data_IF_313190113600
#
_entry.id   IF_313190113600
#
_cell.length_a   1.000
_cell.length_b   1.000
_cell.length_c   1.000
_cell.angle_alpha   90.00
_cell.angle_beta   90.00
_cell.angle_gamma   90.00
#
_symmetry.space_group_name_H-M   'P 1'
#
loop_
_entity.id
_entity.type
_entity.pdbx_description
1 polymer ?
#
# COMPACT_ATOMS: atom_id res chain seq x y z
N UNK A 1 -13.94 6.43 17.84
CA UNK A 1 -12.81 7.35 18.76
C UNK A 1 -11.54 7.23 18.15
N UNK A 2 -11.00 6.43 17.94
CA UNK A 2 -9.61 6.22 16.88
C UNK A 2 -9.62 7.18 15.43
N UNK A 3 -10.90 6.78 14.53
CA UNK A 3 -10.91 7.71 13.42
C UNK A 3 -10.94 8.80 13.92
N UNK A 4 -10.68 9.75 14.81
CA UNK A 4 -11.35 10.81 15.00
C UNK A 4 -9.67 11.32 15.59
N UNK A 5 -9.35 11.12 16.50
CA UNK A 5 -8.04 11.22 16.17
C UNK A 5 -7.28 10.99 15.18
N UNK A 6 -7.47 10.37 14.26
CA UNK A 6 -6.39 10.34 12.87
C UNK A 6 -7.03 11.60 12.10
N UNK A 7 -7.69 12.07 12.15
CA UNK A 7 -8.44 12.98 11.63
C UNK A 7 -7.69 14.59 11.94
N UNK A 8 -6.90 14.63 12.92
CA UNK A 8 -6.22 15.45 13.36
C UNK A 8 -5.11 15.69 12.76
N UNK A 9 -4.43 15.30 11.89
CA UNK A 9 -2.89 15.00 11.19
C UNK A 9 -1.80 15.86 11.88
N UNK A 10 -1.79 15.19 13.21
CA UNK A 10 -0.68 15.10 13.84
C UNK A 10 0.36 14.82 14.70
N UNK A 11 1.28 14.96 13.15
CA UNK A 11 2.55 13.50 13.68
C UNK A 11 2.56 12.83 15.22
N UNK A 12 2.40 13.57 15.91
CA UNK A 12 2.39 13.06 17.37
C UNK A 12 1.70 11.74 17.70
N UNK A 13 0.31 11.69 17.04
CA UNK A 13 -0.82 10.88 17.26
C UNK A 13 -0.36 9.59 16.10
N UNK A 14 0.43 9.96 15.46
CA UNK A 14 1.19 8.40 14.30
C UNK A 14 1.99 7.94 15.03
N UNK A 15 2.98 8.63 16.12
CA UNK A 15 3.87 8.34 16.53
C UNK A 15 3.38 7.59 18.25
N UNK A 16 2.35 8.18 18.53
CA UNK A 16 1.67 7.46 19.72
C UNK A 16 0.87 6.11 19.17
N UNK A 17 0.15 6.28 17.99
CA UNK A 17 -0.23 4.40 17.43
C UNK A 17 0.92 3.90 16.93
N UNK A 18 1.93 4.26 16.65
CA UNK A 18 3.05 3.18 16.37
C UNK A 18 3.57 2.36 17.61
N UNK A 19 3.84 3.22 19.09
CA UNK A 19 4.10 2.59 20.33
C UNK A 19 2.82 1.50 20.75
N UNK A 20 1.69 1.73 20.38
CA UNK A 20 0.53 1.10 21.05
C UNK A 20 0.09 -0.15 20.37
N UNK A 21 0.79 -0.55 19.41
CA UNK A 21 0.10 -1.95 18.45
C UNK A 21 -0.43 -1.68 17.47
N UNK A 22 -1.30 -0.68 17.38
CA UNK A 22 -2.17 -0.36 16.52
C UNK A 22 -2.04 -1.03 15.20
N UNK A 23 -1.03 -1.28 14.36
CA UNK A 23 -1.17 -1.60 12.77
C UNK A 23 -1.11 -3.30 12.98
N UNK A 24 -0.69 -3.95 13.92
CA UNK A 24 -1.10 -5.51 13.66
C UNK A 24 -2.99 -5.50 14.45
N UNK A 25 -3.02 -4.99 15.32
CA UNK A 25 -4.66 -5.03 15.20
C UNK A 25 -5.34 -4.54 14.11
N UNK A 26 -5.06 -3.32 13.47
CA UNK A 26 -5.70 -2.74 12.44
C UNK A 26 -5.55 -4.47 10.99
N UNK A 27 -4.37 -4.53 11.12
CA UNK A 27 -4.43 -5.48 9.76
C UNK A 27 -5.14 -6.61 10.16
N UNK A 28 -5.24 -7.14 11.29
CA UNK A 28 -6.27 -8.09 11.93
C UNK A 28 -7.93 -8.00 11.51
N UNK A 29 -7.66 -6.65 11.68
CA UNK A 29 -9.83 -6.48 11.40
C UNK A 29 -9.51 -6.18 10.02
N UNK A 30 -8.93 -5.89 8.96
CA UNK A 30 -8.86 -5.58 7.37
C UNK A 30 -8.47 -7.33 6.97
N UNK A 31 -8.58 -8.07 7.54
CA UNK A 31 -8.40 -9.08 7.33
C UNK A 31 -9.69 -9.72 7.75
N UNK A 32 -10.14 -9.69 8.82
CA UNK A 32 -11.44 -10.74 9.24
C UNK A 32 -13.04 -9.57 9.68
N UNK A 33 -12.77 -8.65 9.60
CA UNK A 33 -13.66 -7.58 9.91
C UNK A 33 -14.80 -7.70 9.14
N UNK A 34 -15.75 -7.00 9.31
CA UNK A 34 -16.68 -6.48 8.39
C UNK A 34 -16.35 -5.49 7.44
N UNK A 35 -17.01 -5.39 6.60
CA UNK A 35 -17.13 -4.35 5.36
C UNK A 35 -16.90 -3.00 5.91
N UNK A 36 -17.45 -2.80 6.84
CA UNK A 36 -17.42 -1.04 7.35
C UNK A 36 -16.19 -0.98 8.11
N UNK A 37 -15.87 -1.95 9.44
CA UNK A 37 -14.29 -1.91 9.95
C UNK A 37 -13.18 -2.06 9.16
N UNK A 38 -13.63 -2.72 8.02
CA UNK A 38 -12.28 -3.19 7.38
C UNK A 38 -11.95 -1.97 6.59
N UNK A 39 -13.15 -1.16 6.28
CA UNK A 39 -12.76 0.49 5.10
C UNK A 39 -11.80 1.17 6.59
N UNK A 40 -12.38 1.34 7.78
CA UNK A 40 -11.81 2.07 8.76
C UNK A 40 -10.22 1.52 9.30
N UNK A 41 -10.24 0.33 9.13
CA UNK A 41 -8.89 -0.07 9.97
C UNK A 41 -7.99 0.21 8.74
N UNK A 42 -8.60 -0.18 7.33
CA UNK A 42 -7.29 0.90 6.15
C UNK A 42 -7.64 2.23 6.10
N UNK A 43 -8.48 2.72 6.44
CA UNK A 43 -8.16 4.35 6.59
C UNK A 43 -7.46 4.57 7.76
N UNK A 44 -6.70 3.98 8.86
CA UNK A 44 -5.77 3.76 10.27
C UNK A 44 -4.48 3.81 9.28
N UNK A 45 -4.72 2.87 8.60
CA UNK A 45 -3.39 2.00 7.85
C UNK A 45 -2.91 3.21 6.92
N UNK A 46 -3.64 3.61 6.63
CA UNK A 46 -3.71 4.63 5.32
C UNK A 46 -2.82 6.17 5.80
N UNK A 47 -3.44 6.53 6.93
CA UNK A 47 -3.11 7.81 8.18
C UNK A 47 -1.89 7.68 8.04
N UNK A 48 -1.46 6.43 8.83
CA UNK A 48 -0.10 5.83 9.24
C UNK A 48 1.05 5.51 8.25
N UNK A 49 0.56 5.18 6.74
CA UNK A 49 1.68 5.84 5.68
C UNK A 49 1.76 6.72 5.06
N UNK A 50 0.43 7.72 5.73
CA UNK A 50 0.90 8.87 4.74
C UNK A 50 1.84 9.71 5.63
N UNK A 51 1.87 9.88 6.88
CA UNK A 51 2.82 10.23 7.54
C UNK A 51 4.56 9.49 7.40
N UNK A 52 5.77 10.24 7.32
CA UNK A 52 6.60 9.86 7.01
C UNK A 52 7.49 8.72 8.00
N UNK A 53 6.66 9.19 9.30
CA UNK A 53 7.63 8.30 10.01
C UNK A 53 6.82 6.80 10.20
N UNK A 54 5.50 6.75 10.11
CA UNK A 54 4.82 5.64 9.80
C UNK A 54 5.46 4.81 8.96
N UNK A 55 5.61 5.58 7.66
CA UNK A 55 5.98 4.84 6.65
C UNK A 55 7.13 4.57 6.89
N UNK A 56 8.43 4.74 7.13
CA UNK A 56 9.38 4.49 7.81
C UNK A 56 9.42 3.72 8.53
N UNK A 57 8.88 3.42 9.69
CA UNK A 57 8.30 2.52 10.78
C UNK A 57 7.84 0.83 10.25
N UNK A 58 6.74 1.28 8.74
CA UNK A 58 6.69 -0.09 8.10
C UNK A 58 7.83 -0.95 7.16
N UNK A 59 8.48 0.20 6.86
CA UNK A 59 9.52 -0.02 5.48
C UNK A 59 10.93 -0.10 6.34
N UNK A 60 10.41 -0.56 7.53
CA UNK A 60 11.65 -0.88 8.78
C UNK A 60 12.40 -1.98 8.17
N UNK A 61 11.46 -2.62 8.28
CA UNK A 61 11.68 -4.15 8.48
C UNK A 61 10.73 -5.22 7.10
N UNK A 62 11.64 -5.90 6.31
CA UNK A 62 10.89 -6.62 5.51
C UNK A 62 9.23 -7.65 6.10
N UNK A 63 9.74 -7.94 6.74
CA UNK A 63 8.41 -8.89 7.84
C UNK A 63 7.01 -7.39 7.94
N UNK A 64 7.41 -6.63 8.61
CA UNK A 64 6.21 -5.40 8.22
C UNK A 64 5.71 -5.32 7.18
N UNK A 65 6.43 -4.88 6.03
CA UNK A 65 6.06 -4.61 5.35
C UNK A 65 5.04 -5.82 4.56
N UNK A 66 5.47 -7.25 4.40
CA UNK A 66 4.88 -8.31 4.02
C UNK A 66 3.80 -8.14 4.76
N UNK A 67 3.07 -8.05 6.09
CA UNK A 67 2.59 -8.46 6.60
C UNK A 67 1.40 -7.24 5.98
N UNK A 68 1.75 -5.68 5.86
CA UNK A 68 0.65 -5.09 5.40
C UNK A 68 0.39 -5.22 3.97
N UNK A 69 1.27 -5.45 2.99
CA UNK A 69 1.43 -5.62 1.40
C UNK A 69 0.49 -7.11 1.00
N UNK A 70 0.40 -8.34 2.60
CA UNK A 70 -0.28 -9.43 1.85
C UNK A 70 -1.51 -9.11 2.37
N UNK A 71 -2.25 -8.46 3.34
CA UNK A 71 -3.69 -8.20 4.04
C UNK A 71 -4.02 -7.20 2.77
N UNK A 72 -3.16 -6.46 2.46
CA UNK A 72 -3.61 -5.21 0.75
C UNK A 72 -4.01 -5.92 -0.07
N UNK A 73 -3.16 -6.78 -0.48
CA UNK A 73 -3.35 -8.13 -1.55
C UNK A 73 -4.71 -8.99 -0.98
N UNK A 74 -4.89 -9.18 -0.40
CA UNK A 74 -6.05 -10.39 0.50
C UNK A 74 -7.39 -9.52 0.43
N UNK A 75 -7.19 -8.45 0.58
CA UNK A 75 -8.53 -6.93 0.75
C UNK A 75 -8.68 -6.94 -1.21
N UNK A 76 -7.82 -6.78 -1.79
CA UNK A 76 -8.36 -7.08 -3.38
C UNK A 76 -8.93 -8.26 -4.08
N UNK A 77 -8.01 -9.27 -3.39
CA UNK A 77 -8.95 -10.24 -4.15
C UNK A 77 -10.02 -10.83 -3.50
N UNK A 78 -10.33 -10.64 -2.05
CA UNK A 78 -11.62 -11.19 -1.58
C UNK A 78 -12.61 -10.21 -1.58
N UNK A 79 -12.49 -8.75 -2.94
CA UNK A 79 -13.12 -8.36 -2.68
C UNK A 79 -14.18 -8.62 -3.99
N UNK A 80 -14.26 -9.60 -4.56
CA UNK A 80 -15.16 -10.53 -5.77
C UNK A 80 -15.09 -9.65 -7.25
N UNK A 81 -16.19 -9.32 -7.66
CA UNK A 81 -16.71 -8.99 -9.11
C UNK A 81 -17.30 -6.97 -8.90
N UNK A 82 -17.25 -6.95 -7.32
CA UNK A 82 -17.95 -5.65 -7.12
C UNK A 82 -17.03 -4.95 -5.97
N UNK A 83 -15.77 -4.76 -6.02
CA UNK A 83 -15.27 -3.70 -4.97
C UNK A 83 -15.55 -2.86 -4.80
N UNK A 84 -15.51 -2.45 -3.16
CA UNK A 84 -16.51 -1.15 -2.86
C UNK A 84 -15.57 0.19 -2.90
N UNK A 85 -15.83 0.96 -4.26
CA UNK A 85 -14.79 2.02 -4.64
C UNK A 85 -13.79 2.52 -3.61
N UNK A 86 -14.79 2.52 -2.16
CA UNK A 86 -13.94 3.73 -1.23
C UNK A 86 -13.15 2.24 -0.79
N UNK A 87 -12.90 1.47 -0.42
CA UNK A 87 -12.30 0.71 -0.16
C UNK A 87 -10.92 0.42 -1.01
N UNK A 88 -11.29 0.34 -2.29
CA UNK A 88 -10.30 0.37 -3.70
C UNK A 88 -9.80 1.54 -3.75
N UNK A 89 -9.86 2.88 -3.21
CA UNK A 89 -9.45 3.74 -3.60
C UNK A 89 -8.26 4.42 -1.83
N UNK A 90 -8.63 3.49 -1.01
CA UNK A 90 -7.79 3.74 0.54
C UNK A 90 -6.38 2.37 0.16
N UNK A 91 -6.77 1.22 -0.73
CA UNK A 91 -5.82 -0.01 -0.69
C UNK A 91 -5.06 1.54 -2.24
N UNK A 92 -5.53 1.63 -2.56
CA UNK A 92 -4.34 1.99 -4.24
C UNK A 92 -3.52 2.70 -3.36
N UNK A 93 -3.97 3.83 -2.37
CA UNK A 93 -3.32 5.36 -1.85
C UNK A 93 -2.30 4.21 -0.96
N UNK A 94 -2.73 3.41 0.04
CA UNK A 94 -1.54 2.64 0.39
C UNK A 94 -0.71 2.42 -0.17
N UNK A 95 -0.62 1.26 -1.18
CA UNK A 95 0.12 0.68 -2.50
C UNK A 95 1.29 2.27 -2.75
N UNK A 96 0.81 3.22 -3.06
CA UNK A 96 1.25 4.35 -3.97
C UNK A 96 2.54 5.02 -2.79
N UNK A 97 1.54 4.89 -1.27
CA UNK A 97 2.81 5.73 -0.31
C UNK A 97 3.83 4.62 -0.20
N UNK A 98 3.67 3.29 -0.37
CA UNK A 98 4.53 2.17 0.07
C UNK A 98 5.59 2.28 -1.64
N UNK A 99 5.39 2.18 -2.60
CA UNK A 99 5.64 2.96 -3.57
C UNK A 99 7.22 4.13 -3.31
N UNK A 100 6.68 5.41 -2.74
CA UNK A 100 7.96 6.32 -2.32
C UNK A 100 8.99 5.37 -1.61
N UNK A 101 8.76 4.55 -0.88
CA UNK A 101 9.91 3.71 -0.50
C UNK A 101 11.17 3.22 -1.40
N UNK A 102 12.25 3.15 -1.90
CA UNK A 102 12.97 2.39 -2.78
C UNK A 102 13.41 0.93 -2.63
N UNK A 103 12.61 0.52 -1.07
CA UNK A 103 13.22 -0.99 -1.04
C UNK A 103 11.30 -1.58 -1.35
N UNK A 104 10.62 -0.98 -0.47
CA UNK A 104 9.17 -1.35 -0.71
C UNK A 104 8.51 -1.17 -2.22
N UNK A 105 9.34 -0.63 -3.06
CA UNK A 105 9.04 -0.28 -4.21
C UNK A 105 9.48 -1.53 -5.20
N UNK A 106 10.60 -1.75 -5.07
CA UNK A 106 11.35 -3.28 -5.28
C UNK A 106 10.61 -4.76 -4.87
N UNK A 107 10.38 -4.84 -3.45
CA UNK A 107 9.41 -5.95 -3.32
C UNK A 107 7.61 -5.51 -3.75
N UNK A 108 6.84 -4.18 -4.14
CA UNK A 108 6.27 -4.30 -4.63
C UNK A 108 5.80 -4.65 -6.28
N UNK A 109 7.44 -4.71 -6.61
CA UNK A 109 7.26 -5.23 -8.20
C UNK A 109 6.88 -6.76 -8.35
N UNK A 110 7.04 -7.54 -7.33
CA UNK A 110 6.96 -8.63 -7.54
C UNK A 110 5.80 -9.41 -6.40
N UNK A 111 5.41 -8.53 -6.13
CA UNK A 111 3.82 -9.13 -4.80
C UNK A 111 2.80 -8.04 -5.39
N UNK A 112 2.93 -7.09 -6.31
CA UNK A 112 1.89 -6.30 -6.80
C UNK A 112 0.21 -7.41 -7.23
N UNK A 113 -0.09 -7.35 -6.62
CA UNK A 113 -1.87 -7.80 -6.99
C UNK A 113 -2.05 -7.83 -8.17
N UNK A 114 -2.80 -8.89 -9.52
CA UNK A 114 -3.42 -8.55 -10.43
C UNK A 114 -4.28 -8.02 -10.66
N UNK A 115 -5.13 -7.99 -9.83
CA UNK A 115 -6.26 -7.38 -9.97
C UNK A 115 -6.19 -5.95 -9.92
N UNK A 116 -5.14 -5.14 -9.61
CA UNK A 116 -4.75 -3.64 -10.04
C UNK A 116 -3.97 -3.16 -10.90
N UNK A 117 -3.58 -4.53 -11.78
CA UNK A 117 -3.12 -4.60 -13.28
C UNK A 117 -5.02 -4.58 -14.04
N UNK A 118 -5.96 -5.23 -13.83
CA UNK A 118 -6.80 -5.64 -14.33
C UNK A 118 -7.32 -4.16 -14.81
N UNK A 119 -7.78 -4.77 -16.20
CA UNK A 119 -8.92 -3.43 -17.46
C UNK A 119 -9.89 -3.04 -16.56
N UNK A 120 -10.70 -4.33 -15.83
CA UNK A 120 -12.28 -3.69 -15.71
C UNK A 120 -12.17 -2.98 -14.26
N UNK A 121 -10.71 -3.31 -13.82
CA UNK A 121 -11.08 -1.84 -12.01
C UNK A 121 -10.62 -0.78 -12.53
N UNK A 122 -9.75 -0.74 -13.79
CA UNK A 122 -9.46 0.53 -14.15
C UNK A 122 -10.72 1.33 -15.35
N UNK A 123 -11.58 0.58 -15.86
CA UNK A 123 -12.97 0.73 -16.01
C UNK A 123 -13.65 1.38 -14.71
N UNK A 124 -13.61 0.58 -13.40
CA UNK A 124 -14.79 1.19 -12.41
C UNK A 124 -14.25 2.28 -12.04
N UNK A 125 -13.13 2.31 -12.47
CA UNK A 125 -12.84 4.02 -11.64
C UNK A 125 -12.40 5.16 -12.66
N UNK A 126 -13.48 4.98 -13.21
CA UNK A 126 -13.87 6.02 -14.16
C UNK A 126 -14.36 7.27 -13.75
N UNK A 127 -15.46 6.81 -12.33
CA UNK A 127 -15.82 8.18 -11.53
C UNK A 127 -14.70 8.90 -11.07
N UNK A 128 -13.57 7.80 -10.51
CA UNK A 128 -12.35 8.38 -9.52
C UNK A 128 -11.49 8.90 -10.21
N UNK A 129 -11.17 9.77 -10.85
CA UNK A 129 -10.16 10.12 -11.90
C UNK A 129 -8.79 10.21 -10.76
N UNK A 130 -8.51 10.90 -9.88
CA UNK A 130 -8.22 10.85 -9.02
C UNK A 130 -7.42 9.34 -8.31
N UNK A 131 -8.22 8.29 -7.89
CA UNK A 131 -7.95 7.08 -7.86
C UNK A 131 -7.18 6.52 -9.02
N UNK A 132 -7.66 6.72 -10.19
CA UNK A 132 -7.34 6.35 -11.81
C UNK A 132 -5.65 7.10 -11.80
N UNK A 133 -5.46 8.48 -11.47
CA UNK A 133 -4.38 9.06 -11.21
C UNK A 133 -2.76 8.65 -10.71
N UNK A 134 -3.71 7.61 -9.07
CA UNK A 134 -2.70 6.57 -8.12
C UNK A 134 -2.29 5.77 -8.65
N UNK A 135 -3.31 5.05 -9.33
CA UNK A 135 -3.38 3.54 -9.96
C UNK A 135 -1.83 3.68 -11.21
N UNK A 136 -2.14 4.37 -12.09
CA UNK A 136 -1.47 4.78 -13.13
C UNK A 136 0.44 5.48 -12.49
N UNK A 137 0.16 6.06 -11.39
CA UNK A 137 1.80 6.59 -10.81
C UNK A 137 2.54 5.37 -10.17
N UNK A 138 1.31 4.38 -9.34
CA UNK A 138 1.85 3.82 -8.66
C UNK A 138 2.91 2.28 -10.21
N UNK A 139 1.86 2.02 -10.96
CA UNK A 139 1.96 1.08 -12.34
C UNK A 139 3.14 1.66 -12.37
N UNK A 140 3.48 2.66 -12.98
CA UNK A 140 4.51 3.59 -13.47
C UNK A 140 5.71 3.76 -12.62
N UNK A 141 5.88 3.87 -11.12
CA UNK A 141 6.57 3.85 -9.71
C UNK A 141 7.33 2.42 -10.18
N UNK A 142 6.25 1.25 -10.16
CA UNK A 142 6.60 -0.18 -9.75
C UNK A 142 7.61 -0.60 -11.18
N UNK A 143 7.02 -0.10 -12.45
CA UNK A 143 7.25 -0.64 -14.20
C UNK A 143 8.38 -0.20 -14.21
N UNK A 144 8.63 1.00 -13.76
CA UNK A 144 9.88 2.03 -14.33
C UNK A 144 11.42 1.28 -13.63
N UNK A 145 11.97 0.44 -14.80
CA UNK A 145 13.03 -0.08 -14.23
C UNK A 145 14.50 0.82 -14.19
N UNK A 146 14.97 1.15 -13.27
CA UNK A 146 16.55 1.55 -13.27
C UNK A 146 17.24 0.02 -13.47
N UNK A 147 17.30 -0.19 -14.87
CA UNK A 147 18.10 -1.01 -15.65
C UNK A 147 19.34 -1.04 -14.32
N UNK A 148 19.64 -2.33 -13.73
CA UNK A 148 20.68 -2.55 -12.92
C UNK A 148 21.89 -2.82 -13.77
N UNK A 149 22.43 -1.54 -14.60
CA UNK A 149 23.66 -1.77 -15.13
C UNK A 149 24.66 -1.49 -13.68
N UNK A 150 25.35 -2.99 -13.58
CA UNK A 150 26.47 -3.24 -12.90
C UNK A 150 27.17 -4.20 -13.45
N UNK A 151 27.69 -4.15 -14.30
CA UNK A 151 29.53 -4.13 -14.18
C UNK A 151 29.67 -6.10 -14.29
N UNK A 152 29.89 -6.75 -15.19
CA UNK A 152 30.69 -7.46 -15.39
C UNK A 152 31.86 -7.55 -16.35
N UNK A 153 32.58 -6.40 -16.45
CA UNK A 153 33.86 -6.27 -17.23
C UNK A 153 34.89 -7.58 -17.13
N UNK A 154 34.52 -8.12 -17.63
CA UNK A 154 35.34 -9.31 -17.88
C UNK A 154 36.75 -9.31 -19.20
N UNK A 155 38.24 -8.90 -19.09
CA UNK A 155 38.64 -9.17 -20.64
C UNK A 155 38.71 -10.27 -21.48
N UNK A 156 38.71 -10.40 -22.54
CA UNK A 156 39.11 -11.77 -23.34
C UNK A 156 40.47 -11.85 -22.96
N UNK A 157 40.26 -13.37 -22.75
CA UNK A 157 41.83 -14.12 -22.89
C UNK A 157 42.20 -14.01 -24.39
N UNK A 158 43.58 -14.09 -24.63
CA UNK A 158 44.36 -13.95 -25.63
C UNK A 158 44.11 -15.22 -26.95
#
# INVERSE_FOLDING_TARGET
VVGALVKADEPQVVAFLLQTEIIPLCLRIMETGSELSKTVATFIVQKVLLDDVGLSYICATAERFYAVSTVLCNMVAGAGEAPSNRLLKHVIRCYLRLADNSRAREALRQCLPEALKNPELHASLKDDPATKKWLMQLLHAVGDTPQQQQTAALPPPS
#
